data_IF_618921416357
#
_entry.id   IF_618921416357
#
_cell.length_a   1.000
_cell.length_b   1.000
_cell.length_c   1.000
_cell.angle_alpha   90.00
_cell.angle_beta   90.00
_cell.angle_gamma   90.00
#
_symmetry.space_group_name_H-M   'P 1'
#
loop_
_entity.id
_entity.type
_entity.pdbx_description
1 polymer ?
#
# COMPACT_ATOMS: atom_id res chain seq x y z
N UNK A 1 9.69 -14.50 -32.60
CA UNK A 1 10.03 -12.91 -31.97
C UNK A 1 9.29 -12.98 -30.72
N UNK A 2 9.99 -12.58 -29.68
CA UNK A 2 9.57 -12.53 -28.14
C UNK A 2 9.44 -10.89 -28.14
N UNK A 3 7.93 -10.81 -27.55
CA UNK A 3 7.33 -9.84 -27.05
C UNK A 3 7.65 -9.41 -25.63
N UNK A 4 8.07 -8.47 -25.86
CA UNK A 4 8.40 -7.59 -24.17
C UNK A 4 7.06 -6.79 -23.61
N UNK A 5 6.42 -7.05 -22.87
CA UNK A 5 5.18 -6.43 -21.58
C UNK A 5 5.79 -5.55 -20.51
N UNK A 6 5.03 -4.58 -20.58
CA UNK A 6 5.70 -3.68 -19.03
C UNK A 6 4.70 -4.17 -17.35
N UNK A 7 5.04 -4.28 -16.71
CA UNK A 7 4.23 -4.57 -15.52
C UNK A 7 4.50 -3.41 -14.71
N UNK A 8 3.70 -2.59 -14.67
CA UNK A 8 4.14 -1.55 -13.02
C UNK A 8 3.61 -2.27 -12.39
N UNK A 9 4.22 -1.73 -10.92
CA UNK A 9 4.07 -2.02 -9.82
C UNK A 9 3.75 -1.40 -8.41
N UNK A 10 4.83 -1.00 -7.79
CA UNK A 10 4.69 -0.11 -6.83
C UNK A 10 6.58 0.28 -6.58
N UNK A 11 6.97 1.21 -5.33
CA UNK A 11 7.83 1.73 -5.07
C UNK A 11 8.84 0.30 -4.62
N UNK A 12 9.77 0.06 -4.74
CA UNK A 12 10.89 -1.01 -5.09
C UNK A 12 10.54 -1.67 -3.59
N UNK A 13 10.99 -1.21 -2.44
CA UNK A 13 10.93 -1.40 -0.93
C UNK A 13 8.77 -2.07 -0.71
N UNK A 14 7.95 -1.82 -1.41
CA UNK A 14 6.49 -2.30 -1.06
C UNK A 14 6.42 -3.84 -1.71
N UNK A 15 5.66 -4.44 -1.02
CA UNK A 15 5.10 -5.97 -1.45
C UNK A 15 4.80 -6.06 -2.42
N UNK A 16 4.07 -5.01 -3.78
CA UNK A 16 3.43 -5.15 -4.26
C UNK A 16 4.99 -5.20 -5.73
N UNK A 17 5.46 -4.65 -5.44
CA UNK A 17 6.83 -4.85 -6.05
C UNK A 17 7.19 -6.07 -6.12
N UNK A 18 7.56 -6.72 -5.00
CA UNK A 18 8.17 -8.30 -4.88
C UNK A 18 7.39 -9.04 -5.67
N UNK A 19 5.47 -9.23 -5.62
CA UNK A 19 4.74 -9.73 -6.39
C UNK A 19 5.11 -10.00 -8.09
N UNK A 20 5.48 -8.20 -8.39
CA UNK A 20 5.23 -8.02 -9.35
C UNK A 20 6.48 -9.30 -10.11
N UNK A 21 8.08 -8.73 -9.12
CA UNK A 21 9.20 -9.87 -9.81
C UNK A 21 8.50 -11.24 -9.81
N UNK A 22 7.80 -11.45 -8.87
CA UNK A 22 7.37 -13.21 -8.61
C UNK A 22 6.89 -13.73 -9.88
N UNK A 23 5.77 -12.49 -9.96
CA UNK A 23 4.79 -13.18 -11.25
C UNK A 23 5.38 -12.99 -12.61
N UNK A 24 6.22 -12.15 -13.11
CA UNK A 24 7.28 -11.67 -13.76
C UNK A 24 7.66 -12.88 -13.98
N UNK A 25 8.74 -13.52 -12.79
CA UNK A 25 9.61 -14.40 -13.37
C UNK A 25 8.90 -15.89 -13.51
N UNK A 26 7.47 -15.77 -13.01
CA UNK A 26 7.06 -17.15 -13.69
C UNK A 26 6.84 -17.23 -14.78
N UNK A 27 6.48 -15.93 -15.27
CA UNK A 27 5.79 -15.74 -16.97
C UNK A 27 7.04 -15.91 -17.85
N UNK A 28 7.94 -15.34 -17.56
CA UNK A 28 9.35 -15.65 -18.39
C UNK A 28 9.64 -16.61 -18.40
N UNK A 29 9.72 -18.16 -17.62
CA UNK A 29 10.10 -18.79 -17.48
C UNK A 29 9.62 -19.98 -17.94
N UNK A 30 8.21 -19.68 -17.96
CA UNK A 30 7.03 -20.70 -18.50
C UNK A 30 6.38 -20.57 -19.61
N UNK A 31 5.96 -19.16 -20.36
CA UNK A 31 5.61 -18.95 -21.20
C UNK A 31 6.20 -18.56 -22.61
N UNK A 32 6.59 -19.39 -23.63
CA UNK A 32 7.30 -19.09 -24.13
C UNK A 32 6.99 -17.67 -25.60
N UNK A 33 7.93 -16.92 -25.67
CA UNK A 33 7.38 -15.72 -26.77
C UNK A 33 7.02 -14.46 -25.77
N UNK A 34 6.76 -14.72 -24.63
CA UNK A 34 6.20 -13.40 -24.12
C UNK A 34 7.53 -13.08 -23.09
N UNK A 35 8.13 -11.99 -22.98
CA UNK A 35 9.00 -11.71 -21.46
C UNK A 35 8.18 -9.77 -20.74
N UNK A 36 7.95 -10.21 -19.47
CA UNK A 36 7.01 -9.20 -18.59
C UNK A 36 8.82 -8.22 -17.93
N UNK A 37 9.24 -7.19 -18.81
CA UNK A 37 9.85 -6.16 -17.85
C UNK A 37 9.45 -5.34 -16.43
N UNK A 38 9.26 -5.94 -15.12
CA UNK A 38 8.24 -5.02 -14.06
C UNK A 38 9.47 -3.37 -14.21
N UNK A 39 8.18 -2.61 -13.56
CA UNK A 39 8.46 -1.49 -13.41
C UNK A 39 8.14 -0.96 -12.40
N UNK A 40 9.04 0.16 -11.53
CA UNK A 40 8.37 0.61 -10.25
C UNK A 40 7.81 1.94 -11.08
N UNK A 41 6.77 2.12 -9.52
CA UNK A 41 5.60 3.34 -10.06
C UNK A 41 5.06 4.05 -8.92
N UNK A 42 4.31 4.92 -8.64
CA UNK A 42 4.06 5.60 -7.56
C UNK A 42 2.57 4.74 -6.90
N UNK A 43 2.47 3.66 -7.51
CA UNK A 43 1.40 2.58 -6.87
C UNK A 43 -0.02 2.77 -7.93
N UNK A 44 -1.32 1.98 -7.36
CA UNK A 44 -2.10 1.17 -7.88
C UNK A 44 -2.84 2.57 -8.93
N UNK A 45 -3.08 3.63 -8.13
CA UNK A 45 -3.64 4.76 -9.16
C UNK A 45 -3.26 5.53 -10.62
N UNK A 46 -2.05 5.51 -10.19
CA UNK A 46 -1.22 6.05 -11.69
C UNK A 46 -0.79 4.77 -12.60
N UNK A 47 -0.79 3.27 -11.90
CA UNK A 47 -0.54 1.86 -12.66
C UNK A 47 -1.92 2.11 -13.48
N UNK A 48 -3.52 2.18 -12.90
CA UNK A 48 -4.91 2.12 -13.19
C UNK A 48 -4.79 2.98 -14.70
N UNK A 49 -4.08 4.18 -14.69
CA UNK A 49 -4.12 5.39 -15.69
C UNK A 49 -3.50 4.83 -16.62
N UNK A 50 -1.79 4.06 -16.38
CA UNK A 50 -0.96 3.92 -17.18
C UNK A 50 -1.68 2.72 -18.35
N UNK A 51 -2.13 1.89 -17.58
CA UNK A 51 -2.75 0.82 -18.22
C UNK A 51 -3.72 1.43 -19.51
N UNK A 52 -4.77 2.15 -18.85
CA UNK A 52 -5.80 2.51 -19.73
C UNK A 52 -5.55 3.46 -21.01
N UNK A 53 -3.97 4.78 -20.33
CA UNK A 53 -3.75 4.89 -21.78
C UNK A 53 -2.41 4.45 -22.48
N UNK A 54 -2.11 2.69 -22.42
CA UNK A 54 -1.21 2.13 -22.76
C UNK A 54 0.01 2.57 -22.79
N UNK A 55 0.61 3.26 -21.58
CA UNK A 55 2.12 3.10 -21.25
C UNK A 55 2.41 2.16 -20.56
N UNK A 56 1.81 1.46 -19.89
CA UNK A 56 1.54 0.07 -19.77
C UNK A 56 0.72 -1.41 -20.15
N UNK A 57 1.52 -2.42 -20.28
CA UNK A 57 1.03 -3.54 -20.77
C UNK A 57 -0.08 -4.01 -19.84
N UNK A 58 0.44 -4.05 -18.94
CA UNK A 58 0.25 -4.86 -17.32
C UNK A 58 0.51 -4.34 -16.37
N UNK A 59 -0.06 -4.38 -15.22
CA UNK A 59 -0.30 -3.81 -13.51
C UNK A 59 -0.24 -4.63 -12.97
N UNK A 60 0.02 -4.13 -11.32
CA UNK A 60 -0.47 -4.69 -10.35
C UNK A 60 -1.70 -3.53 -9.13
N UNK A 61 -2.38 -3.47 -9.58
CA UNK A 61 -3.98 -2.60 -8.34
C UNK A 61 -4.62 -3.24 -7.78
N UNK A 62 -4.43 -2.58 -6.58
CA UNK A 62 -5.44 -2.86 -5.63
C UNK A 62 -7.03 -3.03 -6.00
N UNK A 63 -7.49 -4.08 -5.40
CA UNK A 63 -9.16 -4.59 -5.79
C UNK A 63 -10.55 -3.07 -5.66
N UNK A 64 -9.92 -2.25 -4.75
CA UNK A 64 -10.45 -1.30 -4.47
C UNK A 64 -10.19 0.12 -5.50
N UNK A 65 -9.27 0.00 -5.89
CA UNK A 65 -8.67 1.44 -6.76
C UNK A 65 -8.92 0.55 -8.15
N UNK A 66 -9.25 -0.67 -8.22
CA UNK A 66 -9.62 -0.87 -9.56
C UNK A 66 -10.52 -0.64 -9.95
N UNK A 67 -11.74 -0.72 -9.00
CA UNK A 67 -13.09 -0.64 -8.78
C UNK A 67 -13.18 0.74 -8.86
N UNK A 68 -12.79 1.45 -8.43
CA UNK A 68 -12.90 3.28 -8.39
C UNK A 68 -12.70 3.52 -9.97
N UNK A 69 -11.53 3.19 -10.07
CA UNK A 69 -10.94 2.99 -11.78
C UNK A 69 -11.94 3.11 -12.69
N UNK A 70 -12.58 2.03 -13.11
CA UNK A 70 -13.43 1.29 -13.58
C UNK A 70 -15.06 2.31 -13.74
N UNK A 71 -15.07 2.55 -12.22
CA UNK A 71 -16.62 3.47 -12.40
C UNK A 71 -16.34 4.94 -12.10
N UNK A 72 -15.18 5.58 -12.41
CA UNK A 72 -14.99 6.77 -11.86
C UNK A 72 -15.01 7.59 -10.69
N UNK A 73 -14.99 6.62 -9.25
CA UNK A 73 -14.79 7.44 -8.11
C UNK A 73 -13.74 7.48 -7.43
N UNK A 74 -13.60 8.09 -6.32
CA UNK A 74 -12.96 8.70 -5.49
C UNK A 74 -11.31 9.32 -6.94
N UNK A 75 -10.77 8.98 -6.63
CA UNK A 75 -9.52 9.17 -7.33
C UNK A 75 -9.76 9.53 -8.98
N UNK A 76 -10.64 8.81 -9.57
CA UNK A 76 -11.01 8.50 -10.62
C UNK A 76 -12.70 9.85 -10.78
N UNK A 77 -12.89 10.23 -10.35
CA UNK A 77 -13.95 10.70 -10.41
C UNK A 77 -14.52 11.82 -11.43
N UNK A 78 -15.50 11.54 -12.06
CA UNK A 78 -15.83 11.94 -13.49
C UNK A 78 -14.63 11.16 -14.73
N UNK A 79 -13.91 10.27 -14.21
CA UNK A 79 -13.00 10.05 -15.73
C UNK A 79 -12.48 8.71 -15.44
N UNK A 80 -14.10 7.61 -15.71
CA UNK A 80 -14.14 6.37 -15.81
C UNK A 80 -13.13 5.65 -16.72
N UNK A 81 -12.20 4.72 -16.24
CA UNK A 81 -11.44 3.73 -17.33
C UNK A 81 -12.19 2.53 -17.39
N UNK A 82 -12.77 2.70 -18.52
CA UNK A 82 -13.94 1.86 -19.00
C UNK A 82 -13.36 0.47 -19.91
N UNK A 83 -11.35 0.40 -20.29
CA UNK A 83 -10.81 -0.15 -21.05
C UNK A 83 -10.18 -1.19 -20.24
N UNK A 84 -10.18 -0.88 -18.94
CA UNK A 84 -9.23 -1.92 -17.64
C UNK A 84 -10.09 -3.34 -17.95
N UNK A 85 -9.09 -4.28 -17.62
CA UNK A 85 -9.44 -6.03 -17.72
C UNK A 85 -8.62 -6.45 -16.47
N UNK A 86 -9.40 -6.99 -15.64
CA UNK A 86 -8.81 -7.64 -14.72
C UNK A 86 -8.58 -9.36 -15.19
N UNK A 87 -7.27 -9.89 -14.71
CA UNK A 87 -6.66 -10.98 -15.10
C UNK A 87 -6.68 -12.10 -13.94
N UNK A 88 -6.81 -11.56 -12.71
CA UNK A 88 -6.53 -12.84 -11.72
C UNK A 88 -6.34 -11.84 -10.35
N UNK A 89 -6.58 -12.50 -9.36
CA UNK A 89 -6.50 -11.83 -8.10
C UNK A 89 -5.15 -12.48 -7.54
N UNK A 90 -4.01 -11.81 -7.00
CA UNK A 90 -2.49 -12.43 -6.00
C UNK A 90 -2.77 -12.55 -4.86
N UNK A 91 -3.37 -11.44 -3.78
CA UNK A 91 -3.06 -11.82 -2.29
C UNK A 91 -3.96 -11.06 -1.67
N UNK A 92 -4.24 -11.37 -0.38
CA UNK A 92 -4.94 -10.36 -0.20
C UNK A 92 -4.08 -9.39 1.30
N UNK A 93 -4.37 -7.74 1.31
CA UNK A 93 -4.07 -7.27 1.83
C UNK A 93 -4.62 -6.51 3.24
N UNK A 94 -3.74 -6.21 4.49
CA UNK A 94 -4.79 -6.39 6.09
C UNK A 94 -4.63 -5.00 6.44
N UNK A 95 -5.21 -4.21 6.74
CA UNK A 95 -4.62 -2.66 7.48
C UNK A 95 -4.31 -3.11 8.95
N UNK A 96 -3.24 -2.45 9.38
CA UNK A 96 -2.69 -2.68 10.91
C UNK A 96 -1.95 -1.66 11.35
N UNK A 97 -1.99 -1.14 12.11
CA UNK A 97 -1.46 -0.05 13.40
C UNK A 97 -0.75 -0.85 14.23
N UNK A 98 0.65 -0.14 14.31
CA UNK A 98 1.71 -0.35 15.29
C UNK A 98 2.14 0.35 16.52
N UNK A 99 2.13 0.31 17.70
CA UNK A 99 2.91 1.21 18.11
C UNK A 99 4.12 0.55 19.04
N UNK A 100 4.71 0.97 20.45
CA UNK A 100 5.38 0.48 20.73
C UNK A 100 4.79 0.19 21.97
N UNK A 101 5.26 -1.08 23.05
CA UNK A 101 4.12 -1.80 24.03
C UNK A 101 4.01 -0.42 25.36
N UNK A 102 5.33 0.23 25.35
CA UNK A 102 5.89 1.14 26.17
C UNK A 102 4.93 2.55 26.65
N UNK A 103 4.28 2.66 25.10
CA UNK A 103 3.27 4.05 25.10
C UNK A 103 2.15 3.81 25.43
N UNK A 104 1.40 2.30 25.53
CA UNK A 104 0.17 1.71 27.04
C UNK A 104 -1.14 2.37 25.86
N UNK A 105 -0.19 2.36 24.21
CA UNK A 105 -1.72 2.32 22.87
C UNK A 105 -2.12 0.90 22.61
N UNK A 106 -3.65 0.43 22.93
CA UNK A 106 -3.64 -0.44 22.49
C UNK A 106 -5.14 -1.02 21.51
N UNK A 107 -5.32 0.38 21.41
CA UNK A 107 -6.86 1.00 20.34
C UNK A 107 -6.45 1.81 19.34
N UNK A 108 -7.20 1.76 18.04
CA UNK A 108 -6.81 2.80 16.94
C UNK A 108 -7.50 3.87 17.56
N UNK A 109 -8.59 3.93 18.09
CA UNK A 109 -9.32 5.46 18.87
C UNK A 109 -8.54 6.38 19.67
N UNK A 110 -7.43 5.67 20.76
CA UNK A 110 -6.27 6.01 21.28
C UNK A 110 -5.49 7.23 20.18
N UNK A 111 -5.53 7.17 19.35
CA UNK A 111 -4.52 7.81 17.95
C UNK A 111 -4.71 9.42 18.42
N UNK A 112 -6.25 9.54 18.31
CA UNK A 112 -6.28 11.18 18.38
C UNK A 112 -5.54 11.99 19.05
N UNK A 113 -4.95 13.11 18.51
CA UNK A 113 -4.16 13.93 19.09
C UNK A 113 -2.72 13.51 19.46
N UNK A 114 -2.08 12.33 18.87
CA UNK A 114 -0.44 11.65 18.68
C UNK A 114 -0.21 11.53 17.55
N UNK A 115 1.17 11.33 17.31
CA UNK A 115 2.21 11.77 16.28
C UNK A 115 2.17 10.54 15.81
N UNK A 116 1.22 9.95 14.67
CA UNK A 116 1.30 8.99 13.88
C UNK A 116 2.56 9.01 12.13
N UNK A 117 2.30 7.94 11.54
CA UNK A 117 2.86 7.91 10.34
C UNK A 117 1.92 6.75 9.08
N UNK A 118 1.62 7.42 8.14
CA UNK A 118 0.36 6.97 7.96
C UNK A 118 0.53 6.16 6.44
N UNK A 119 1.91 6.18 6.21
CA UNK A 119 2.71 5.48 5.16
C UNK A 119 3.10 6.71 3.92
N UNK A 120 3.54 6.22 2.83
CA UNK A 120 3.92 7.36 1.55
C UNK A 120 2.72 8.04 1.33
N UNK A 121 2.80 9.40 0.99
CA UNK A 121 1.56 10.39 0.32
C UNK A 121 1.17 9.95 -0.74
N UNK A 122 -0.12 10.12 -1.21
CA UNK A 122 -0.80 9.33 -2.09
C UNK A 122 -0.95 7.59 -2.34
N UNK A 123 -0.36 7.13 -1.73
CA UNK A 123 -0.12 5.66 -1.62
C UNK A 123 -1.28 5.20 -0.66
N UNK A 124 -2.09 3.87 -1.28
CA UNK A 124 -2.88 3.08 -0.82
C UNK A 124 -3.00 3.11 0.80
N UNK A 125 -1.93 3.00 1.36
CA UNK A 125 -1.53 2.78 2.83
C UNK A 125 -2.19 3.87 3.18
N UNK A 126 -1.56 5.71 3.25
CA UNK A 126 -2.50 6.28 3.72
C UNK A 126 -3.74 6.61 3.39
N UNK A 127 -4.52 6.31 2.00
CA UNK A 127 -5.88 6.62 1.91
C UNK A 127 -6.58 5.44 2.49
N UNK A 128 -6.35 4.12 3.23
CA UNK A 128 -6.62 3.47 3.73
C UNK A 128 -6.51 3.45 5.44
N UNK A 129 -5.52 4.51 5.96
CA UNK A 129 -5.32 5.23 7.10
C UNK A 129 -6.44 6.48 7.66
N UNK A 130 -6.80 7.19 6.30
CA UNK A 130 -7.89 8.13 6.08
C UNK A 130 -9.22 7.18 6.36
N UNK A 131 -9.41 6.43 5.69
CA UNK A 131 -10.73 5.60 5.81
C UNK A 131 -10.74 5.33 6.50
N UNK A 132 -9.57 4.53 7.40
CA UNK A 132 -10.24 3.98 9.28
C UNK A 132 -10.61 5.03 9.95
N UNK A 133 -9.95 6.35 9.93
CA UNK A 133 -10.23 7.28 10.73
C UNK A 133 -11.86 8.01 10.26
N UNK A 134 -11.99 7.91 9.23
CA UNK A 134 -13.25 8.62 9.22
C UNK A 134 -14.44 7.55 9.52
N UNK A 135 -13.85 6.41 9.32
CA UNK A 135 -15.51 5.52 9.84
C UNK A 135 -14.96 5.69 10.97
N UNK A 136 -13.99 5.30 11.97
CA UNK A 136 -14.15 5.64 13.02
C UNK A 136 -14.37 6.68 13.81
N UNK A 137 -14.49 7.89 12.95
CA UNK A 137 -15.21 8.91 13.85
C UNK A 137 -13.65 9.48 14.21
N UNK A 138 -12.65 9.10 13.82
CA UNK A 138 -11.35 10.06 14.66
C UNK A 138 -11.20 11.08 13.83
N UNK A 139 -11.22 12.29 14.59
CA UNK A 139 -10.58 13.37 13.98
C UNK A 139 -9.64 13.88 13.98
N UNK A 140 -8.75 14.24 13.42
CA UNK A 140 -7.38 14.20 12.84
C UNK A 140 -6.59 15.53 13.59
N UNK A 141 -7.87 16.94 13.59
CA UNK A 141 -7.44 18.43 13.41
C UNK A 141 -5.92 18.85 14.43
N UNK A 142 -5.90 17.44 15.39
CA UNK A 142 -4.82 17.84 16.34
C UNK A 142 -4.05 16.57 16.27
N UNK A 143 -3.80 16.09 15.25
CA UNK A 143 -2.91 14.67 14.93
C UNK A 143 -2.30 15.23 13.87
N UNK A 144 -0.41 15.05 14.54
CA UNK A 144 0.57 15.74 13.23
C UNK A 144 0.53 13.87 12.87
N UNK A 145 1.00 13.97 11.35
CA UNK A 145 1.09 12.86 10.57
C UNK A 145 2.21 13.25 9.33
N UNK A 146 3.11 12.27 9.38
CA UNK A 146 3.91 11.64 8.54
C UNK A 146 3.52 10.89 7.76
N UNK A 147 3.99 11.05 6.33
CA UNK A 147 3.56 10.55 4.98
C UNK A 147 4.61 10.21 4.64
N UNK A 148 5.84 9.32 5.30
CA UNK A 148 6.98 9.02 4.95
C UNK A 148 6.85 7.34 4.04
N UNK A 149 8.03 7.47 3.14
CA UNK A 149 8.14 5.53 2.95
C UNK A 149 8.57 5.06 4.25
N UNK A 150 7.58 3.74 3.73
CA UNK A 150 7.78 2.74 4.75
C UNK A 150 8.83 2.04 5.60
N UNK A 151 9.63 2.27 5.05
CA UNK A 151 10.97 2.32 5.65
C UNK A 151 11.10 3.59 6.97
N UNK A 152 11.17 4.70 6.70
CA UNK A 152 11.39 6.28 7.43
C UNK A 152 9.82 5.54 8.80
N UNK A 153 8.92 5.17 8.20
CA UNK A 153 7.73 5.20 9.01
C UNK A 153 8.21 3.95 10.28
N UNK A 154 8.71 3.52 10.23
CA UNK A 154 9.30 2.54 11.15
C UNK A 154 10.25 2.86 12.30
N UNK A 155 11.68 4.23 11.13
CA UNK A 155 11.97 4.59 12.10
C UNK A 155 11.98 5.74 12.81
N UNK A 156 10.92 6.40 12.51
CA UNK A 156 10.29 7.30 13.42
C UNK A 156 9.79 6.69 14.86
N UNK A 157 9.17 5.10 14.82
CA UNK A 157 8.73 4.43 15.97
C UNK A 157 10.07 4.44 16.40
N UNK A 158 11.19 3.84 15.99
CA UNK A 158 12.38 3.70 16.69
C UNK A 158 12.70 4.82 17.56
N UNK A 159 12.94 5.67 17.17
CA UNK A 159 12.97 7.22 17.37
C UNK A 159 12.28 7.50 18.55
N UNK A 160 10.70 6.85 18.66
CA UNK A 160 9.89 7.64 19.54
C UNK A 160 9.34 9.03 18.77
N UNK A 161 9.90 9.63 17.36
CA UNK A 161 9.00 10.65 17.01
C UNK A 161 7.81 10.27 16.21
N UNK A 162 6.96 9.26 16.51
CA UNK A 162 5.99 8.87 15.85
C UNK A 162 5.17 8.11 17.37
N UNK A 163 4.18 7.69 17.49
CA UNK A 163 3.16 7.14 18.90
C UNK A 163 3.22 5.37 18.10
N UNK A 164 2.09 5.99 16.58
CA UNK A 164 2.09 4.55 16.09
C UNK A 164 2.39 4.96 14.50
N UNK A 165 2.31 3.86 13.95
CA UNK A 165 2.81 3.53 12.38
C UNK A 165 1.95 2.70 11.49
N UNK A 166 1.07 3.04 10.59
CA UNK A 166 0.14 2.49 9.39
C UNK A 166 1.23 1.34 8.34
N UNK A 167 0.42 0.00 8.55
CA UNK A 167 0.57 -0.36 6.92
C UNK A 167 -0.72 -1.18 6.41
N UNK A 168 -0.12 -0.52 5.31
CA UNK A 168 -1.94 -1.67 4.49
C UNK A 168 -0.59 -2.72 3.69
N UNK A 169 -0.27 -4.08 4.19
CA UNK A 169 0.53 -4.74 3.49
C UNK A 169 -0.20 -6.16 3.39
N UNK A 170 0.40 -7.47 2.80
CA UNK A 170 0.58 -8.65 3.29
C UNK A 170 0.95 -9.02 5.06
N UNK A 171 0.11 -10.24 5.80
CA UNK A 171 0.96 -10.45 6.92
C UNK A 171 2.19 -11.82 6.43
N UNK A 172 3.03 -11.42 7.22
CA UNK A 172 3.60 -11.14 8.18
C UNK A 172 4.38 -9.63 7.40
N UNK A 173 4.40 -8.32 7.39
CA UNK A 173 4.49 -6.78 7.13
C UNK A 173 5.63 -6.61 7.20
N UNK A 174 6.95 -7.22 6.53
CA UNK A 174 8.06 -7.19 6.85
C UNK A 174 8.48 -6.00 7.89
N UNK A 175 8.85 -4.61 7.52
CA UNK A 175 8.62 -3.67 8.15
C UNK A 175 8.62 -3.53 9.76
N UNK A 176 7.24 -3.79 9.64
CA UNK A 176 7.19 -4.03 11.59
C UNK A 176 7.36 -5.54 12.18
N UNK A 177 7.67 -6.45 11.70
CA UNK A 177 8.20 -7.70 11.94
C UNK A 177 10.16 -7.33 12.35
N UNK A 178 10.37 -6.11 11.26
CA UNK A 178 11.84 -6.28 11.89
C UNK A 178 11.50 -5.04 13.03
N UNK A 179 10.95 -4.28 13.26
CA UNK A 179 10.32 -3.40 14.56
C UNK A 179 9.98 -4.35 15.77
N UNK A 180 9.04 -5.29 15.28
CA UNK A 180 8.83 -6.35 16.66
C UNK A 180 9.85 -7.34 16.73
N UNK A 181 11.16 -7.38 16.37
CA UNK A 181 11.79 -8.16 16.65
C UNK A 181 13.02 -7.87 17.28
N UNK A 182 13.21 -6.13 17.37
CA UNK A 182 13.88 -5.42 17.93
C UNK A 182 13.39 -4.63 19.24
N UNK A 183 11.88 -4.70 19.06
CA UNK A 183 11.19 -3.87 20.59
C UNK A 183 10.02 -4.53 20.76
N UNK A 184 9.44 -4.46 22.09
CA UNK A 184 8.50 -4.83 22.57
C UNK A 184 7.08 -3.85 21.80
N UNK A 185 6.74 -5.00 21.15
CA UNK A 185 5.02 -3.39 20.45
C UNK A 185 3.86 -4.22 20.49
N UNK A 186 3.03 -3.44 20.00
CA UNK A 186 1.56 -3.68 20.50
C UNK A 186 1.14 -3.07 18.64
N UNK A 187 -0.32 -4.25 18.14
CA UNK A 187 -0.84 -4.10 17.36
C UNK A 187 -2.74 -3.53 17.81
N UNK A 188 -2.45 -2.47 17.53
CA UNK A 188 -3.93 -1.92 17.76
C UNK A 188 -5.09 -2.51 17.24
N UNK A 189 -5.93 -2.81 18.19
CA UNK A 189 -7.41 -2.79 17.85
C UNK A 189 -8.07 -2.07 17.10
N UNK A 190 -9.06 -2.30 16.39
CA UNK A 190 -10.26 -1.31 15.86
C UNK A 190 -11.77 -1.36 16.56
N UNK A 191 -11.63 -1.44 17.91
CA UNK A 191 -12.91 -1.39 18.67
C UNK A 191 -12.75 -0.25 19.59
#
# INVERSE_FOLDING_TARGET
ETGTLSMGTGEESAQIHQAGIAIAGVINNTVPGIHVAVETTKGSAINATNVSEGDLDLALIEGDVAYDAVHGTYSFEGRPLENLRVLGSCYQQVSGWMALKKSGLTQVNQLKGKIISSGPAASVTELTSDMVFEVMGIDLSNTEVYTDSLTNSVEHIKRETADAVHAFSTVPYRAHEALANEYETMVLGYT
#
